data_IF_327780985032
#
_entry.id   IF_327780985032
#
_cell.length_a   1.000
_cell.length_b   1.000
_cell.length_c   1.000
_cell.angle_alpha   90.00
_cell.angle_beta   90.00
_cell.angle_gamma   90.00
#
_symmetry.space_group_name_H-M   'P 1'
#
loop_
_entity.id
_entity.type
_entity.pdbx_description
1 polymer ?
#
# COMPACT_ATOMS: atom_id res chain seq x y z
N UNK A 1 -2.77 -27.25 9.00
CA UNK A 1 -1.92 -27.26 7.87
C UNK A 1 -2.51 -26.84 6.76
N UNK A 2 -3.02 -25.55 6.84
CA UNK A 2 -3.68 -24.62 6.24
C UNK A 2 -3.05 -23.14 6.13
N UNK A 3 -3.38 -22.79 5.05
CA UNK A 3 -3.29 -21.05 4.26
C UNK A 3 -1.96 -20.96 3.63
N UNK A 4 -1.83 -21.26 2.52
CA UNK A 4 -1.31 -20.53 1.65
C UNK A 4 -2.64 -19.93 0.34
N UNK A 5 -3.25 -19.04 0.61
CA UNK A 5 -4.50 -18.24 -0.03
C UNK A 5 -3.11 -17.20 -0.89
N UNK A 6 -2.88 -17.90 -1.85
CA UNK A 6 -2.63 -17.02 -2.95
C UNK A 6 -3.55 -16.30 -3.87
N UNK A 7 -4.14 -15.33 -3.41
CA UNK A 7 -5.07 -14.28 -4.28
C UNK A 7 -4.46 -14.38 -6.03
N UNK A 8 -4.61 -14.91 -6.48
CA UNK A 8 -4.44 -15.14 -7.79
C UNK A 8 -5.30 -13.74 -8.77
N UNK A 9 -4.71 -12.29 -8.56
CA UNK A 9 -5.38 -11.04 -9.02
C UNK A 9 -5.24 -11.10 -10.47
N UNK A 10 -6.21 -12.08 -11.35
CA UNK A 10 -6.45 -12.23 -12.83
C UNK A 10 -5.95 -10.90 -13.34
N UNK A 11 -4.81 -10.35 -13.92
CA UNK A 11 -4.47 -9.04 -14.41
C UNK A 11 -5.54 -8.85 -15.84
N UNK A 12 -6.25 -9.67 -16.50
CA UNK A 12 -6.85 -9.78 -17.53
C UNK A 12 -8.24 -9.31 -16.88
N UNK A 13 -8.92 -9.64 -15.85
CA UNK A 13 -9.54 -9.06 -15.50
C UNK A 13 -9.79 -7.64 -15.11
N UNK A 14 -8.78 -7.84 -14.79
CA UNK A 14 -8.68 -5.75 -14.31
C UNK A 14 -8.55 -5.01 -15.74
N UNK A 15 -7.90 -5.66 -16.91
CA UNK A 15 -7.67 -5.14 -17.85
C UNK A 15 -8.94 -5.01 -18.68
N UNK A 16 -10.01 -6.14 -18.08
CA UNK A 16 -11.11 -5.85 -19.32
C UNK A 16 -12.22 -5.02 -18.50
N UNK A 17 -11.95 -4.53 -16.90
CA UNK A 17 -12.56 -3.68 -15.99
C UNK A 17 -12.06 -2.21 -16.93
N UNK A 18 -11.04 -2.28 -17.04
CA UNK A 18 -10.19 -0.78 -17.57
C UNK A 18 -10.92 -0.58 -19.15
N UNK A 19 -10.86 -1.61 -19.92
CA UNK A 19 -11.06 -1.24 -21.49
C UNK A 19 -12.57 -1.04 -20.88
N UNK A 20 -13.38 -1.25 -20.42
CA UNK A 20 -15.45 -1.28 -20.09
C UNK A 20 -15.29 0.30 -19.81
N UNK A 21 -13.78 0.49 -19.09
CA UNK A 21 -14.75 1.91 -18.31
C UNK A 21 -13.64 3.15 -18.98
N UNK A 22 -12.80 3.11 -20.01
CA UNK A 22 -12.38 3.80 -20.82
C UNK A 22 -13.51 3.84 -21.77
N UNK A 23 -14.26 3.12 -22.46
CA UNK A 23 -15.38 3.01 -23.46
C UNK A 23 -16.50 3.69 -22.82
N UNK A 24 -16.96 3.66 -21.89
CA UNK A 24 -17.65 4.37 -20.76
C UNK A 24 -17.57 5.85 -20.79
N UNK A 25 -16.06 5.55 -20.59
CA UNK A 25 -15.50 7.55 -20.73
C UNK A 25 -15.84 8.23 -21.65
N UNK A 26 -15.90 7.60 -22.66
CA UNK A 26 -15.17 8.13 -23.97
C UNK A 26 -14.18 8.60 -24.15
N UNK A 27 -12.92 8.01 -23.20
CA UNK A 27 -11.68 8.39 -23.38
C UNK A 27 -11.16 7.41 -24.47
N UNK A 28 -11.81 7.48 -25.73
CA UNK A 28 -10.72 7.33 -26.78
C UNK A 28 -8.88 6.82 -27.24
N UNK A 29 -8.56 5.78 -27.01
CA UNK A 29 -7.39 5.61 -27.58
C UNK A 29 -6.26 6.32 -28.49
N UNK A 30 -5.70 7.16 -28.24
CA UNK A 30 -4.86 8.12 -29.30
C UNK A 30 -3.71 6.20 -30.02
N UNK A 31 -3.93 5.73 -31.10
CA UNK A 31 -3.61 5.20 -31.78
C UNK A 31 -3.98 5.74 -33.25
N UNK A 32 -2.67 6.13 -33.82
CA UNK A 32 -2.16 7.04 -35.07
C UNK A 32 -3.27 6.80 -36.23
N UNK A 33 -3.38 7.59 -36.85
CA UNK A 33 -4.45 8.18 -38.28
C UNK A 33 -3.90 7.09 -39.19
N UNK A 34 -4.92 6.63 -39.82
CA UNK A 34 -5.01 5.87 -41.32
C UNK A 34 -6.51 6.06 -41.87
N UNK A 35 -6.69 7.18 -42.63
CA UNK A 35 -6.88 7.00 -43.58
C UNK A 35 -8.44 6.27 -44.14
N UNK A 36 -9.55 6.63 -44.76
CA UNK A 36 -10.72 6.77 -45.91
C UNK A 36 -11.83 5.69 -45.80
N UNK A 37 -12.82 6.36 -45.71
CA UNK A 37 -13.91 5.69 -46.07
C UNK A 37 -15.80 5.91 -46.10
N UNK A 38 -15.96 6.45 -47.24
CA UNK A 38 -17.24 7.28 -47.16
C UNK A 38 -18.50 6.18 -47.51
N UNK A 39 -19.43 6.78 -47.49
CA UNK A 39 -20.77 6.31 -47.66
C UNK A 39 -21.76 5.76 -46.80
N UNK A 40 -23.16 6.11 -47.21
CA UNK A 40 -24.19 6.80 -46.99
C UNK A 40 -25.39 6.38 -46.48
N UNK A 41 -26.50 7.31 -46.59
CA UNK A 41 -28.10 7.52 -46.42
C UNK A 41 -28.88 6.57 -45.52
N UNK A 42 -29.89 7.06 -44.75
CA UNK A 42 -31.08 6.53 -44.15
C UNK A 42 -31.67 7.38 -43.65
N UNK A 43 -32.19 8.34 -43.74
CA UNK A 43 -33.03 9.33 -43.15
C UNK A 43 -34.47 8.91 -44.07
N UNK A 44 -35.67 8.53 -41.83
CA UNK A 44 -36.80 8.69 -42.27
C UNK A 44 -36.82 8.80 -40.67
N UNK A 45 -36.88 9.71 -40.28
CA UNK A 45 -38.21 10.63 -39.70
C UNK A 45 -39.63 9.76 -39.57
N UNK A 46 -39.80 9.95 -38.56
CA UNK A 46 -40.89 10.22 -37.49
C UNK A 46 -40.98 10.53 -36.25
N UNK A 47 -41.21 11.91 -35.40
CA UNK A 47 -41.95 12.80 -35.38
C UNK A 47 -42.40 12.34 -33.89
N UNK A 48 -42.24 13.89 -33.04
CA UNK A 48 -43.21 14.16 -31.89
C UNK A 48 -43.21 13.49 -30.51
N UNK A 49 -41.83 14.50 -30.15
CA UNK A 49 -43.12 15.15 -28.69
C UNK A 49 -42.93 14.55 -27.36
N UNK A 50 -41.91 14.45 -26.53
CA UNK A 50 -41.45 14.35 -25.35
C UNK A 50 -41.07 15.67 -25.33
N UNK A 51 -41.39 16.85 -25.24
CA UNK A 51 -41.44 18.33 -24.62
C UNK A 51 -39.94 18.35 -24.04
N UNK A 52 -39.25 18.79 -24.55
CA UNK A 52 -37.99 20.02 -23.80
C UNK A 52 -38.78 20.49 -22.44
N UNK A 53 -38.64 19.04 -21.56
CA UNK A 53 -38.60 20.41 -20.20
C UNK A 53 -37.84 20.87 -19.87
N UNK A 54 -37.83 22.05 -20.28
CA UNK A 54 -36.28 23.06 -19.94
C UNK A 54 -36.86 23.62 -18.74
N UNK A 55 -36.15 23.00 -18.04
CA UNK A 55 -35.30 23.15 -16.77
C UNK A 55 -35.86 21.89 -15.82
N UNK A 56 -34.48 21.36 -15.98
CA UNK A 56 -34.58 20.00 -14.45
C UNK A 56 -34.35 20.77 -13.41
N UNK A 57 -35.54 20.13 -12.70
CA UNK A 57 -36.14 20.95 -11.24
C UNK A 57 -34.55 21.00 -10.40
N UNK A 58 -34.27 21.61 -9.64
CA UNK A 58 -33.19 22.08 -9.37
C UNK A 58 -33.34 20.80 -8.18
N UNK A 59 -33.59 20.29 -7.35
CA UNK A 59 -33.69 18.82 -7.33
C UNK A 59 -32.95 17.61 -8.48
N UNK A 60 -33.38 17.46 -9.47
CA UNK A 60 -32.59 16.76 -10.45
C UNK A 60 -31.42 17.45 -10.83
N UNK A 61 -30.69 18.83 -10.34
CA UNK A 61 -29.74 19.20 -10.66
C UNK A 61 -28.81 18.20 -9.75
N UNK A 62 -29.39 18.64 -8.30
CA UNK A 62 -28.60 18.27 -6.84
C UNK A 62 -28.37 16.53 -7.46
N UNK A 63 -29.08 15.79 -7.52
CA UNK A 63 -29.39 14.58 -7.81
C UNK A 63 -28.11 14.21 -8.56
N UNK A 64 -28.05 14.71 -9.78
CA UNK A 64 -27.24 14.44 -10.91
C UNK A 64 -25.89 15.06 -10.07
N UNK A 65 -25.55 16.55 -9.62
CA UNK A 65 -24.22 16.86 -8.85
C UNK A 65 -23.92 15.79 -7.96
N UNK A 66 -24.65 14.95 -7.62
CA UNK A 66 -24.63 14.26 -6.03
C UNK A 66 -23.99 12.88 -6.36
N UNK A 67 -24.79 12.45 -7.68
CA UNK A 67 -24.13 11.10 -8.57
C UNK A 67 -22.80 11.16 -9.02
N UNK A 68 -22.25 12.20 -9.36
CA UNK A 68 -21.00 12.58 -10.14
C UNK A 68 -19.88 12.82 -8.80
N UNK A 69 -20.43 13.36 -7.91
CA UNK A 69 -19.78 13.67 -6.68
C UNK A 69 -19.18 11.62 -5.97
N UNK A 70 -19.89 11.15 -6.30
CA UNK A 70 -19.89 9.61 -5.47
C UNK A 70 -19.20 9.20 -6.48
N UNK A 71 -19.72 8.92 -7.92
CA UNK A 71 -18.09 9.26 -8.72
C UNK A 71 -17.10 9.29 -8.72
N UNK A 72 -16.37 10.77 -8.74
CA UNK A 72 -15.45 11.40 -8.55
C UNK A 72 -14.91 10.53 -7.24
N UNK A 73 -15.73 10.58 -6.06
CA UNK A 73 -14.92 9.65 -4.41
C UNK A 73 -14.68 8.57 -4.94
N UNK A 74 -15.53 7.64 -5.60
CA UNK A 74 -14.85 5.98 -5.99
C UNK A 74 -14.23 5.93 -6.86
N UNK A 75 -14.04 6.77 -7.58
CA UNK A 75 -12.58 7.29 -9.02
C UNK A 75 -11.30 7.50 -8.15
N UNK A 76 -11.46 8.37 -7.07
CA UNK A 76 -10.35 9.03 -6.34
C UNK A 76 -9.60 7.87 -5.02
N UNK A 77 -10.67 6.74 -4.51
CA UNK A 77 -10.43 5.59 -3.90
C UNK A 77 -9.87 4.36 -4.46
N UNK A 78 -10.44 4.36 -5.83
CA UNK A 78 -9.42 3.41 -6.50
C UNK A 78 -7.76 4.19 -7.14
N UNK A 79 -8.12 5.20 -7.27
CA UNK A 79 -6.50 5.58 -7.63
C UNK A 79 -5.76 5.62 -6.57
N UNK A 80 -6.27 6.01 -5.42
CA UNK A 80 -5.63 5.75 -4.30
C UNK A 80 -5.04 4.59 -3.71
N UNK A 81 -5.96 3.36 -3.81
CA UNK A 81 -5.46 1.93 -3.86
C UNK A 81 -4.62 1.49 -5.04
N UNK A 82 -4.58 2.05 -5.98
CA UNK A 82 -3.73 1.89 -6.61
C UNK A 82 -2.56 1.90 -6.71
N UNK A 83 -1.98 3.63 -6.17
CA UNK A 83 -0.90 3.82 -5.74
C UNK A 83 -0.45 3.73 -4.71
N UNK A 84 -1.11 3.00 -3.56
CA UNK A 84 -0.45 1.98 -2.25
C UNK A 84 -0.28 0.82 -2.96
N UNK A 85 -0.71 -0.06 -3.76
CA UNK A 85 -0.39 -1.46 -4.11
C UNK A 85 0.90 -1.08 -5.02
N UNK A 86 0.68 -0.19 -5.63
CA UNK A 86 2.57 0.47 -6.42
C UNK A 86 3.31 0.49 -5.66
N UNK A 87 3.20 1.27 -4.12
CA UNK A 87 4.20 1.19 -3.30
C UNK A 87 4.53 0.25 -2.49
N UNK A 88 3.81 -0.79 -2.14
CA UNK A 88 3.68 -1.56 -1.72
C UNK A 88 4.41 -2.66 -2.27
N UNK A 89 4.30 -3.20 -3.48
CA UNK A 89 4.98 -3.86 -4.57
C UNK A 89 6.51 -3.06 -5.14
N UNK A 90 7.05 -1.92 -5.18
CA UNK A 90 8.00 -1.30 -4.87
C UNK A 90 9.15 -1.53 -3.29
N UNK A 91 8.19 -1.24 -2.77
CA UNK A 91 8.80 -1.89 -1.05
C UNK A 91 9.21 -3.37 -0.75
N UNK A 92 8.31 -4.01 -1.06
CA UNK A 92 8.47 -5.23 -1.05
C UNK A 92 9.83 -5.89 -2.28
N UNK A 93 9.85 -5.19 -3.23
CA UNK A 93 11.21 -5.18 -4.19
C UNK A 93 12.36 -5.04 -3.54
N UNK A 94 12.31 -3.81 -2.81
CA UNK A 94 13.34 -3.35 -1.87
C UNK A 94 13.91 -3.72 -1.02
N UNK A 95 13.22 -4.41 -0.28
CA UNK A 95 13.60 -4.94 1.34
C UNK A 95 13.95 -6.73 0.32
N UNK A 96 13.07 -6.86 -0.54
CA UNK A 96 13.96 -8.52 -1.39
C UNK A 96 15.35 -8.01 -1.46
N UNK A 97 15.93 -6.73 -2.31
CA UNK A 97 17.00 -6.51 -2.88
C UNK A 97 17.52 -6.03 -1.88
N UNK A 98 17.20 -5.11 -0.83
CA UNK A 98 18.62 -4.88 0.26
C UNK A 98 18.81 -6.24 1.27
N UNK A 99 18.19 -7.31 1.20
CA UNK A 99 17.78 -8.23 2.10
C UNK A 99 17.23 -8.17 3.31
N UNK A 100 16.55 -6.99 3.23
CA UNK A 100 15.81 -6.85 4.68
C UNK A 100 14.12 -7.35 4.80
N UNK A 101 13.83 -7.84 3.52
CA UNK A 101 12.33 -8.72 3.78
C UNK A 101 12.30 -10.04 4.49
N UNK A 102 13.61 -10.46 5.28
CA UNK A 102 13.48 -11.53 6.03
C UNK A 102 14.01 -10.46 7.61
N UNK A 103 14.33 -9.33 7.58
CA UNK A 103 15.03 -9.59 9.13
C UNK A 103 13.81 -8.69 9.92
N UNK A 104 12.86 -8.28 9.59
CA UNK A 104 12.08 -8.04 10.78
C UNK A 104 11.00 -9.41 11.65
N UNK A 105 10.82 -9.77 10.40
CA UNK A 105 10.08 -11.21 10.68
C UNK A 105 11.11 -12.64 11.31
N UNK A 106 12.11 -12.48 10.89
CA UNK A 106 13.57 -13.08 11.57
C UNK A 106 13.62 -12.67 13.20
N UNK A 107 13.93 -11.49 13.24
CA UNK A 107 13.93 -10.74 14.18
C UNK A 107 12.86 -11.06 15.47
N UNK A 108 11.55 -11.19 15.06
CA UNK A 108 9.97 -11.67 15.84
C UNK A 108 10.29 -12.47 16.03
N UNK A 109 10.75 -13.90 15.13
CA UNK A 109 10.61 -15.29 15.24
C UNK A 109 11.60 -15.64 15.67
N UNK A 110 13.28 -15.16 15.93
CA UNK A 110 14.33 -15.45 16.76
C UNK A 110 14.02 -14.45 18.69
N UNK A 111 13.18 -13.48 18.80
CA UNK A 111 12.95 -13.12 20.00
C UNK A 111 11.78 -14.28 20.87
N UNK A 112 10.70 -14.28 20.21
CA UNK A 112 9.84 -15.23 20.35
C UNK A 112 10.31 -16.75 20.50
N UNK A 113 11.57 -17.03 19.85
CA UNK A 113 12.03 -18.28 20.08
C UNK A 113 13.02 -18.40 21.34
N UNK A 114 13.83 -17.15 21.79
CA UNK A 114 14.07 -17.09 22.62
C UNK A 114 13.50 -16.85 24.44
N UNK A 115 12.01 -15.89 24.12
CA UNK A 115 10.81 -16.35 25.09
C UNK A 115 10.30 -17.48 25.23
N UNK A 116 10.53 -18.58 23.74
CA UNK A 116 9.96 -20.05 24.65
C UNK A 116 11.06 -20.85 25.32
N UNK A 117 12.39 -20.23 25.08
CA UNK A 117 13.31 -20.97 25.25
C UNK A 117 13.82 -20.34 27.14
N UNK A 118 13.54 -19.81 27.69
CA UNK A 118 13.41 -19.25 28.53
C UNK A 118 14.71 -18.20 28.71
N UNK A 119 15.54 -17.54 27.62
CA UNK A 119 16.74 -17.07 27.75
C UNK A 119 16.17 -15.91 27.86
N UNK A 120 17.12 -15.07 28.79
CA UNK A 120 16.42 -14.37 30.17
C UNK A 120 15.64 -13.41 29.87
N UNK A 121 14.41 -13.05 29.95
CA UNK A 121 13.54 -11.68 30.01
C UNK A 121 13.88 -10.80 30.62
N UNK A 122 14.89 -10.87 31.26
CA UNK A 122 15.43 -9.76 32.11
C UNK A 122 16.67 -9.55 32.07
N UNK A 123 17.54 -7.96 31.91
CA UNK A 123 18.80 -7.67 32.00
C UNK A 123 20.23 -9.05 32.51
N UNK A 124 20.66 -8.93 31.99
CA UNK A 124 21.81 -9.61 32.81
C UNK A 124 22.96 -8.86 33.96
N UNK A 125 22.25 -7.84 34.22
CA UNK A 125 22.76 -7.24 35.16
C UNK A 125 22.27 -7.17 36.62
N UNK A 126 22.99 -7.24 37.75
CA UNK A 126 22.19 -7.68 38.84
C UNK A 126 21.11 -7.02 39.44
N UNK A 127 19.96 -7.15 39.76
CA UNK A 127 18.81 -5.95 40.21
C UNK A 127 18.31 -5.26 38.97
N UNK A 128 18.38 -5.74 37.45
CA UNK A 128 17.94 -5.12 36.37
C UNK A 128 16.91 -5.82 35.67
N UNK A 129 15.16 -5.61 36.22
CA UNK A 129 14.13 -6.11 35.89
C UNK A 129 13.84 -5.86 34.27
N UNK A 130 14.64 -4.66 33.58
CA UNK A 130 14.33 -4.17 32.19
C UNK A 130 14.86 -5.65 31.48
N UNK A 131 13.74 -5.31 30.05
CA UNK A 131 14.20 -6.51 28.98
C UNK A 131 14.97 -6.00 28.27
N UNK A 132 16.33 -7.02 28.21
CA UNK A 132 17.57 -6.77 27.27
C UNK A 132 17.05 -6.50 25.58
N UNK A 133 18.49 -6.03 25.21
CA UNK A 133 18.09 -5.26 23.87
C UNK A 133 17.96 -6.72 23.12
N UNK A 134 17.95 -6.73 21.50
CA UNK A 134 17.51 -7.74 20.71
C UNK A 134 19.24 -8.01 20.45
N UNK A 135 19.25 -9.35 20.38
CA UNK A 135 20.55 -10.24 20.42
C UNK A 135 21.59 -9.93 21.50
N UNK A 136 21.28 -9.12 22.44
CA UNK A 136 22.11 -8.55 23.84
C UNK A 136 21.51 -9.56 24.77
N UNK A 137 22.98 -9.52 25.65
CA UNK A 137 22.07 -9.97 27.02
C UNK A 137 21.50 -8.45 28.34
N UNK A 138 21.86 -7.69 27.77
CA UNK A 138 21.66 -6.27 28.58
C UNK A 138 20.68 -5.47 28.30
N UNK A 139 19.91 -5.45 28.52
CA UNK A 139 19.03 -3.63 28.69
C UNK A 139 19.78 -2.31 27.90
N UNK A 140 19.06 -1.29 26.93
CA UNK A 140 19.70 -0.72 26.58
C UNK A 140 20.60 0.33 27.81
N UNK A 141 20.35 0.16 28.87
CA UNK A 141 20.89 1.38 29.94
C UNK A 141 22.42 0.29 30.19
N UNK A 142 22.42 -0.98 30.51
CA UNK A 142 23.61 -1.63 30.74
C UNK A 142 24.48 -2.15 29.46
N UNK A 143 23.68 -1.83 28.85
CA UNK A 143 24.24 -2.42 27.33
C UNK A 143 26.02 -2.53 27.05
N UNK A 144 26.20 -1.06 27.99
CA UNK A 144 28.10 -0.82 28.04
C UNK A 144 29.03 -1.83 28.75
N UNK A 145 28.19 -2.89 29.52
CA UNK A 145 28.61 -4.46 30.24
C UNK A 145 28.79 -5.51 29.70
N UNK A 146 28.21 -5.29 28.01
CA UNK A 146 28.49 -5.90 27.20
C UNK A 146 29.56 -6.36 26.40
N UNK A 147 30.60 -6.97 26.97
CA UNK A 147 32.38 -7.00 26.21
C UNK A 147 32.01 -7.26 25.06
N UNK A 148 30.89 -8.15 24.42
CA UNK A 148 31.19 -8.18 22.73
C UNK A 148 30.16 -7.30 21.90
N UNK A 149 30.20 -5.94 22.53
CA UNK A 149 29.23 -5.03 22.34
C UNK A 149 30.33 -3.88 21.81
N UNK A 150 30.13 -3.67 20.08
CA UNK A 150 31.17 -2.37 19.16
C UNK A 150 30.58 -1.31 18.86
N UNK A 151 29.09 -0.93 19.17
CA UNK A 151 28.26 0.24 18.62
C UNK A 151 28.12 0.97 19.65
N UNK A 152 28.52 1.06 20.61
CA UNK A 152 27.80 2.26 22.14
C UNK A 152 28.81 2.50 22.39
N UNK A 153 28.99 3.48 23.39
CA UNK A 153 30.41 4.07 23.96
C UNK A 153 29.68 4.87 25.32
N UNK A 154 30.27 5.06 26.08
CA UNK A 154 29.48 5.82 27.16
C UNK A 154 29.93 7.42 26.70
N UNK A 155 28.67 8.06 26.86
CA UNK A 155 28.77 9.56 26.76
C UNK A 155 28.93 10.21 27.85
N UNK A 156 29.43 11.73 28.17
CA UNK A 156 30.06 12.68 28.84
C UNK A 156 28.97 12.51 30.08
N UNK A 157 27.45 12.00 29.74
CA UNK A 157 26.45 11.27 31.09
C UNK A 157 26.77 10.46 31.82
N UNK A 158 27.36 9.28 30.72
CA UNK A 158 27.58 7.92 31.45
C UNK A 158 26.16 7.17 30.49
N UNK A 159 25.48 7.78 29.96
CA UNK A 159 24.36 7.00 28.84
C UNK A 159 24.97 6.23 27.79
N UNK A 160 24.66 5.21 27.27
CA UNK A 160 24.93 4.98 26.15
C UNK A 160 24.46 5.57 25.21
N UNK A 161 25.69 5.82 24.04
CA UNK A 161 25.38 6.15 22.84
C UNK A 161 26.04 5.89 21.38
N UNK A 162 25.73 6.11 20.29
CA UNK A 162 26.29 5.34 18.92
C UNK A 162 26.99 5.70 18.89
N UNK A 163 28.59 5.00 18.36
CA UNK A 163 29.88 5.87 17.75
C UNK A 163 29.82 5.98 16.43
N UNK A 164 29.85 7.24 16.49
CA UNK A 164 29.91 8.29 15.30
C UNK A 164 31.42 7.54 14.70
N UNK A 165 31.49 7.48 13.32
CA UNK A 165 32.46 6.99 12.43
C UNK A 165 33.07 7.56 11.70
#
# INVERSE_FOLDING_TARGET
MTLDANVDVDVDVDAARRARLRARLGLESDAPASDAGEGDAGVDALEAGEEEEDATTQRALVERRLRKMKELRKMYRDQYWRLLDALRTKHRRFEVRRGHAGSRDAEEKANARREAAGEAAACGDDGCDERPMACAKFCFRHILKDETQILYVAGSDGAPRMRES
#
